data_IF_313668178781
#
_entry.id   IF_313668178781
#
_cell.length_a   1.000
_cell.length_b   1.000
_cell.length_c   1.000
_cell.angle_alpha   90.00
_cell.angle_beta   90.00
_cell.angle_gamma   90.00
#
_symmetry.space_group_name_H-M   'P 1'
#
loop_
_entity.id
_entity.type
_entity.pdbx_description
1 polymer ?
#
# COMPACT_ATOMS: atom_id res chain seq x y z
N UNK A 1 -11.54 -5.13 22.14
CA UNK A 1 -10.55 -3.79 22.11
C UNK A 1 -10.23 -3.39 20.30
N UNK A 2 -11.57 -2.08 20.07
CA UNK A 2 -12.11 -1.77 18.52
C UNK A 2 -11.39 -0.49 18.59
N UNK A 3 -10.34 -0.07 18.42
CA UNK A 3 -10.10 1.57 18.47
C UNK A 3 -8.56 2.05 18.08
N UNK A 4 -8.24 1.31 17.55
CA UNK A 4 -6.75 2.04 16.93
C UNK A 4 -7.24 3.28 16.14
N UNK A 5 -7.22 4.43 16.49
CA UNK A 5 -7.83 5.77 16.16
C UNK A 5 -7.11 5.74 14.67
N UNK A 6 -7.54 6.66 14.01
CA UNK A 6 -7.42 7.44 12.57
C UNK A 6 -5.04 7.47 12.69
N UNK A 7 -5.41 8.41 13.75
CA UNK A 7 -3.70 8.74 13.97
C UNK A 7 -2.96 7.75 14.16
N UNK A 8 -3.31 6.60 15.04
CA UNK A 8 -2.41 5.16 15.42
C UNK A 8 -2.07 4.64 14.17
N UNK A 9 -3.22 4.80 12.93
CA UNK A 9 -2.84 3.80 11.77
C UNK A 9 -1.92 4.44 11.12
N UNK A 10 -2.20 6.10 10.80
CA UNK A 10 -1.37 6.44 9.48
C UNK A 10 0.15 6.80 10.75
N UNK A 11 0.08 6.81 12.09
CA UNK A 11 1.78 6.20 12.41
C UNK A 11 2.11 4.76 12.18
N UNK A 12 1.36 4.13 12.43
CA UNK A 12 2.49 2.94 11.91
C UNK A 12 2.27 2.70 10.60
N UNK A 13 1.84 3.15 9.40
CA UNK A 13 1.80 3.33 8.01
C UNK A 13 2.84 4.23 7.70
N UNK A 14 3.43 5.21 8.54
CA UNK A 14 4.73 6.41 8.19
C UNK A 14 5.79 5.56 9.05
N UNK A 15 5.88 4.23 9.96
CA UNK A 15 6.91 3.91 10.53
C UNK A 15 7.01 2.85 8.78
N UNK A 16 5.81 2.27 8.20
CA UNK A 16 6.20 1.06 7.01
C UNK A 16 7.13 1.80 5.86
N UNK A 17 6.94 3.18 6.21
CA UNK A 17 7.07 4.08 5.01
C UNK A 17 8.79 4.27 4.77
N UNK A 18 9.12 4.09 6.40
CA UNK A 18 10.86 4.44 6.68
C UNK A 18 11.09 2.58 6.70
N UNK A 19 10.39 1.98 7.13
CA UNK A 19 10.88 0.46 7.33
C UNK A 19 9.64 -0.89 7.07
N UNK A 20 9.90 -0.75 5.51
CA UNK A 20 9.09 -1.68 5.25
C UNK A 20 8.60 -3.38 5.57
N UNK A 21 8.10 -4.03 5.63
CA UNK A 21 7.86 -5.10 6.58
C UNK A 21 6.82 -5.92 5.50
N UNK A 22 7.56 -7.32 5.38
CA UNK A 22 6.31 -8.67 4.16
C UNK A 22 5.47 -8.49 5.07
N UNK A 23 5.45 -8.72 6.35
CA UNK A 23 4.44 -9.31 6.98
C UNK A 23 3.03 -7.86 7.49
N UNK A 24 3.43 -7.22 7.10
CA UNK A 24 2.59 -6.11 6.81
C UNK A 24 1.57 -5.38 5.35
N UNK A 25 2.68 -6.13 4.52
CA UNK A 25 1.97 -5.75 3.25
C UNK A 25 0.38 -6.12 2.83
N UNK A 26 -0.18 -7.06 3.30
CA UNK A 26 -1.16 -7.35 3.18
C UNK A 26 -2.44 -6.25 3.81
N UNK A 27 -1.81 -6.01 5.45
CA UNK A 27 -2.41 -4.86 6.06
C UNK A 27 -2.36 -3.74 5.42
N UNK A 28 -1.33 -3.28 4.95
CA UNK A 28 -1.25 -1.98 4.24
C UNK A 28 -2.26 -2.08 2.53
N UNK A 29 -2.29 -3.16 2.11
CA UNK A 29 -3.45 -3.23 1.03
C UNK A 29 -4.45 -3.35 1.87
N UNK A 30 -4.56 -3.59 3.00
CA UNK A 30 -6.43 -3.51 3.48
C UNK A 30 -6.74 -2.16 3.37
N UNK A 31 -5.88 -1.24 3.81
CA UNK A 31 -6.27 0.58 3.90
C UNK A 31 -6.37 1.00 2.31
N UNK A 32 -6.22 0.56 1.36
CA UNK A 32 -6.71 1.10 -0.53
C UNK A 32 -8.12 1.06 -0.79
N UNK A 33 -8.65 0.05 0.48
CA UNK A 33 -10.01 -0.07 0.51
C UNK A 33 -11.07 1.43 0.42
N UNK A 34 -11.89 2.05 -0.56
CA UNK A 34 -12.38 3.76 0.00
C UNK A 34 -13.24 3.46 1.46
N UNK A 35 -13.92 2.44 1.40
CA UNK A 35 -14.71 1.92 2.47
C UNK A 35 -14.20 2.18 3.85
N UNK A 36 -12.95 1.63 4.21
CA UNK A 36 -12.32 1.23 5.25
C UNK A 36 -11.27 2.78 5.78
N UNK A 37 -10.86 3.51 4.76
CA UNK A 37 -9.81 4.39 5.19
C UNK A 37 -10.11 5.32 4.17
N UNK A 38 -9.63 6.90 4.72
CA UNK A 38 -10.12 8.15 4.12
C UNK A 38 -8.78 9.05 2.96
N UNK A 39 -9.49 9.29 2.09
CA UNK A 39 -8.22 9.76 1.16
C UNK A 39 -7.05 10.01 1.41
N UNK A 40 -6.57 10.81 2.43
CA UNK A 40 -5.17 10.94 3.08
C UNK A 40 -4.44 9.58 3.81
N UNK A 41 -5.28 9.01 4.54
CA UNK A 41 -4.51 7.34 5.35
C UNK A 41 -4.43 6.41 3.66
N UNK A 42 -5.27 6.24 2.74
CA UNK A 42 -5.26 5.30 1.78
C UNK A 42 -4.37 5.70 0.97
N UNK A 43 -3.80 7.09 0.72
CA UNK A 43 -2.57 7.59 -0.02
C UNK A 43 -1.32 6.95 0.83
N UNK A 44 -1.75 7.58 2.25
CA UNK A 44 -0.10 7.29 2.93
C UNK A 44 0.02 5.67 2.75
N UNK A 45 -0.62 4.54 2.77
CA UNK A 45 -0.81 3.23 2.77
C UNK A 45 -0.13 3.16 1.46
N UNK A 46 -0.59 3.48 0.22
CA UNK A 46 -0.12 3.21 -0.83
C UNK A 46 1.18 3.68 -0.90
N UNK A 47 1.65 4.97 -0.76
CA UNK A 47 3.02 5.21 -0.43
C UNK A 47 3.86 4.30 0.26
N UNK A 48 3.29 3.27 1.21
CA UNK A 48 4.13 3.04 1.96
C UNK A 48 4.40 1.39 1.21
N UNK A 49 3.77 1.03 -0.14
CA UNK A 49 3.40 -0.22 -0.40
C UNK A 49 4.46 0.13 -1.60
N UNK A 50 4.15 1.19 -2.04
CA UNK A 50 6.12 1.65 -2.90
C UNK A 50 6.61 1.44 -2.45
N UNK A 51 6.98 2.04 -1.24
CA UNK A 51 8.17 1.43 -0.79
C UNK A 51 8.75 0.02 -0.37
N UNK A 52 7.32 -0.50 -0.02
CA UNK A 52 7.84 -2.01 0.39
C UNK A 52 8.34 -2.46 -1.15
N UNK A 53 8.02 -1.97 -2.52
CA UNK A 53 8.60 -2.88 -3.60
C UNK A 53 9.99 -2.39 -3.94
N UNK A 54 10.30 -1.30 -3.31
CA UNK A 54 11.24 -0.53 -3.35
C UNK A 54 12.61 -1.40 -2.74
N UNK A 55 11.90 -1.59 -1.25
CA UNK A 55 13.31 -2.10 -0.25
C UNK A 55 12.92 -3.55 0.12
N UNK A 56 11.87 -4.40 0.10
CA UNK A 56 11.74 -5.69 0.29
C UNK A 56 12.48 -6.40 -0.58
N UNK A 57 13.15 -7.70 -0.10
CA UNK A 57 13.88 -8.80 -1.41
C UNK A 57 13.41 -8.91 -2.34
N UNK A 58 13.39 -9.34 -3.47
CA UNK A 58 13.21 -10.10 -4.85
C UNK A 58 12.63 -11.51 -4.49
N UNK A 59 12.93 -11.93 -3.00
CA UNK A 59 12.35 -13.17 -2.77
C UNK A 59 10.46 -13.20 -2.29
N UNK A 60 10.63 -11.82 -1.80
CA UNK A 60 9.12 -11.43 -2.00
C UNK A 60 8.34 -11.06 -2.84
N UNK A 61 8.56 -11.32 -4.55
CA UNK A 61 8.10 -10.73 -6.07
C UNK A 61 6.44 -11.24 -5.31
N UNK A 62 6.29 -12.74 -5.40
CA UNK A 62 4.92 -13.06 -5.45
C UNK A 62 3.76 -12.40 -4.58
N UNK A 63 4.13 -12.19 -3.58
CA UNK A 63 3.34 -11.54 -2.48
C UNK A 63 3.23 -9.98 -3.13
N UNK A 64 4.60 -9.34 -3.36
CA UNK A 64 3.88 -8.21 -3.76
C UNK A 64 3.55 -8.03 -5.00
N UNK A 65 3.80 -9.08 -6.34
CA UNK A 65 2.56 -9.12 -7.34
C UNK A 65 1.32 -8.94 -7.05
N UNK A 66 0.49 -10.03 -5.87
CA UNK A 66 -0.56 -10.41 -5.70
C UNK A 66 -1.49 -9.16 -4.88
N UNK A 67 -0.29 -8.46 -3.85
CA UNK A 67 -0.92 -7.60 -3.06
C UNK A 67 -0.92 -6.34 -3.80
N UNK A 68 -0.26 -5.49 -4.45
CA UNK A 68 -0.63 -4.80 -5.34
C UNK A 68 -1.57 -4.65 -6.67
N UNK A 69 -1.38 -6.10 -7.36
CA UNK A 69 -2.87 -6.04 -7.92
C UNK A 69 -3.81 -5.86 -7.05
N UNK A 70 -4.01 -6.41 -5.89
CA UNK A 70 -5.62 -5.81 -4.95
C UNK A 70 -5.52 -4.56 -4.66
N UNK A 71 -4.23 -4.08 -4.00
CA UNK A 71 -4.40 -2.52 -3.72
C UNK A 71 -4.94 -2.20 -4.99
N UNK A 72 -4.42 -2.36 -5.94
CA UNK A 72 -4.81 -1.25 -7.18
C UNK A 72 -6.57 -1.37 -7.46
N UNK A 73 -7.16 -3.10 -7.38
CA UNK A 73 -8.49 -2.57 -7.77
C UNK A 73 -9.02 -2.44 -6.78
N UNK A 74 -9.09 -2.78 -4.99
CA UNK A 74 -9.45 -1.68 -3.91
C UNK A 74 -9.61 -0.34 -4.61
N UNK A 75 -8.58 0.56 -5.05
CA UNK A 75 -8.46 1.87 -4.93
C UNK A 75 -9.15 2.44 -6.15
N UNK A 76 -9.09 1.33 -6.90
CA UNK A 76 -10.07 1.70 -8.30
C UNK A 76 -11.65 1.69 -7.86
N UNK A 77 -12.32 1.87 -6.77
CA UNK A 77 -13.41 1.69 -6.64
C UNK A 77 -13.66 3.12 -5.88
N UNK A 78 -12.65 4.57 -5.98
CA UNK A 78 -13.05 5.71 -5.60
C UNK A 78 -12.08 6.06 -7.12
N UNK A 79 -12.69 6.20 -7.93
CA UNK A 79 -11.92 6.53 -9.00
C UNK A 79 -11.62 8.34 -8.70
N UNK A 80 -12.34 9.00 -7.76
CA UNK A 80 -11.96 10.23 -6.89
C UNK A 80 -11.17 10.78 -6.35
N UNK A 81 -10.25 9.48 -5.84
CA UNK A 81 -8.74 9.77 -5.23
C UNK A 81 -7.93 9.51 -6.15
N UNK A 82 -7.31 9.91 -6.97
CA UNK A 82 -6.22 9.69 -8.10
C UNK A 82 -4.89 9.64 -7.58
N UNK A 83 -4.72 10.68 -6.46
CA UNK A 83 -3.23 10.16 -5.33
C UNK A 83 -2.90 8.87 -5.03
N UNK A 84 -3.69 8.57 -4.34
CA UNK A 84 -3.84 7.08 -4.03
C UNK A 84 -3.61 6.39 -5.56
N UNK A 85 -4.36 6.34 -6.55
CA UNK A 85 -4.18 5.04 -7.75
C UNK A 85 -2.78 5.46 -8.38
N UNK A 86 -1.97 6.64 -8.64
CA UNK A 86 -1.21 7.05 -9.42
C UNK A 86 0.11 6.48 -8.27
N UNK A 87 -0.07 6.64 -7.05
CA UNK A 87 1.27 6.14 -6.30
C UNK A 87 1.10 4.15 -6.19
N UNK A 88 -0.01 3.12 -6.78
CA UNK A 88 0.06 2.65 -7.21
C UNK A 88 0.27 1.94 -8.59
N UNK A 89 0.41 2.97 -9.52
CA UNK A 89 0.95 2.59 -10.77
C UNK A 89 2.21 2.50 -10.62
N UNK A 90 2.59 3.73 -10.22
CA UNK A 90 4.33 3.87 -9.58
C UNK A 90 4.89 2.20 -9.12
N UNK A 91 4.42 2.00 -7.86
CA UNK A 91 4.86 0.85 -7.36
C UNK A 91 4.65 -0.59 -8.64
N UNK A 92 3.55 -0.81 -9.66
CA UNK A 92 3.37 -1.34 -10.12
C UNK A 92 4.79 -1.35 -11.51
N UNK A 93 5.12 -0.68 -11.96
CA UNK A 93 6.15 -0.13 -12.59
C UNK A 93 7.12 -0.60 -12.03
N UNK A 94 8.13 -0.29 -11.13
CA UNK A 94 8.92 -0.81 -10.11
C UNK A 94 9.09 -2.33 -10.10
N UNK A 95 7.85 -2.76 -9.84
CA UNK A 95 7.70 -4.50 -9.24
C UNK A 95 8.12 -5.02 -10.67
N UNK A 96 7.65 -4.25 -11.56
CA UNK A 96 8.13 -5.00 -12.82
C UNK A 96 9.43 -4.76 -13.08
N UNK A 97 9.92 -4.16 -12.96
CA UNK A 97 11.53 -3.87 -12.95
C UNK A 97 12.50 -4.94 -12.21
N UNK A 98 11.76 -4.71 -10.83
CA UNK A 98 12.48 -5.80 -9.77
C UNK A 98 11.50 -6.94 -9.96
N UNK A 99 10.76 -7.53 -10.66
CA UNK A 99 10.47 -9.33 -10.58
C UNK A 99 10.02 -9.51 -11.84
N UNK A 100 10.31 -8.60 -12.92
CA UNK A 100 10.56 -9.34 -14.42
C UNK A 100 11.17 -10.15 -14.67
#
# INVERSE_FOLDING_TARGET
>A
MSDSSAGHRLAAIALLQVFPSRQHVPWLTDRLDPELEKPFIGYQAAMALLQAVRSLPSADCELLKSEIARAHELASRNPHDPPRIAALEYALQELKVKCG
#
